data_IF_244578959615
#
_entry.id   IF_244578959615
#
_cell.length_a   1.000
_cell.length_b   1.000
_cell.length_c   1.000
_cell.angle_alpha   90.00
_cell.angle_beta   90.00
_cell.angle_gamma   90.00
#
_symmetry.space_group_name_H-M   'P 1'
#
loop_
_entity.id
_entity.type
_entity.pdbx_description
1 polymer ?
#
# COMPACT_ATOMS: atom_id res chain seq x y z
N UNK A 1 4.06 31.43 -31.17
CA UNK A 1 2.93 31.62 -30.01
C UNK A 1 1.83 30.51 -30.09
N UNK A 2 1.16 30.41 -31.35
CA UNK A 2 0.32 29.32 -31.79
C UNK A 2 0.84 27.70 -31.33
N UNK A 3 1.83 27.53 -32.03
CA UNK A 3 2.42 26.01 -32.21
C UNK A 3 2.95 25.43 -31.05
N UNK A 4 3.35 26.16 -29.59
CA UNK A 4 3.66 25.96 -28.61
C UNK A 4 2.38 25.55 -27.69
N UNK A 5 1.46 25.48 -27.88
CA UNK A 5 -0.40 25.59 -27.25
C UNK A 5 -0.54 24.02 -27.79
N UNK A 6 -0.10 23.96 -29.28
CA UNK A 6 -0.66 22.65 -29.77
C UNK A 6 0.12 21.31 -28.88
N UNK A 7 1.38 21.82 -29.17
CA UNK A 7 2.29 20.57 -28.74
C UNK A 7 1.71 20.41 -27.40
N UNK A 8 1.31 21.35 -26.39
CA UNK A 8 1.49 21.20 -25.15
C UNK A 8 0.34 20.38 -24.85
N UNK A 9 -0.94 20.89 -25.42
CA UNK A 9 -2.13 19.91 -25.87
C UNK A 9 -2.29 18.60 -26.23
N UNK A 10 -1.53 18.05 -27.12
CA UNK A 10 -0.79 16.58 -27.49
C UNK A 10 -0.38 16.15 -26.99
N UNK A 11 0.64 16.33 -26.24
CA UNK A 11 0.96 15.38 -25.05
C UNK A 11 0.45 15.51 -23.46
N UNK A 12 -0.27 16.51 -22.87
CA UNK A 12 -1.36 16.05 -21.94
C UNK A 12 -2.29 15.06 -22.47
N UNK A 13 -2.85 14.95 -23.63
CA UNK A 13 -4.11 14.08 -24.53
C UNK A 13 -3.21 12.71 -24.53
N UNK A 14 -1.59 12.72 -24.58
CA UNK A 14 -1.40 11.38 -25.03
C UNK A 14 -0.86 10.40 -23.25
N UNK A 15 -0.65 11.76 -22.25
CA UNK A 15 -0.46 11.19 -21.09
C UNK A 15 -2.02 10.75 -20.41
N UNK A 16 -2.72 11.67 -20.92
CA UNK A 16 -4.36 10.42 -19.98
C UNK A 16 -4.63 9.73 -20.88
N UNK A 17 -4.23 9.37 -22.12
CA UNK A 17 -4.58 8.03 -22.60
C UNK A 17 -3.94 7.01 -22.30
N UNK A 18 -2.29 7.08 -21.74
CA UNK A 18 -1.65 6.76 -21.11
C UNK A 18 -2.29 5.70 -19.69
N UNK A 19 -2.17 6.76 -18.98
CA UNK A 19 -2.72 6.51 -17.53
C UNK A 19 -3.97 5.80 -17.78
N UNK A 20 -5.20 5.90 -18.87
CA UNK A 20 -6.61 5.11 -19.02
C UNK A 20 -6.16 3.75 -19.22
N UNK A 21 -5.18 3.69 -19.87
CA UNK A 21 -4.92 2.16 -20.69
C UNK A 21 -4.27 1.60 -19.33
N UNK A 22 -3.59 2.17 -18.05
CA UNK A 22 -3.35 1.78 -17.08
C UNK A 22 -4.41 1.56 -16.17
N UNK A 23 -5.46 2.18 -15.77
CA UNK A 23 -6.31 1.94 -15.12
C UNK A 23 -7.34 1.05 -15.42
N UNK A 24 -7.72 0.90 -16.90
CA UNK A 24 -7.77 -0.93 -17.89
C UNK A 24 -7.59 -1.93 -17.20
N UNK A 25 -6.24 -1.98 -17.15
CA UNK A 25 -5.19 -3.11 -16.65
C UNK A 25 -5.79 -3.06 -15.23
N UNK A 26 -5.78 -2.25 -14.62
CA UNK A 26 -5.34 -2.45 -12.79
C UNK A 26 -7.37 -2.30 -12.69
N UNK A 27 -8.09 -2.51 -13.74
CA UNK A 27 -9.11 -2.72 -12.81
C UNK A 27 -9.53 -4.32 -13.47
N UNK A 28 -9.27 -5.00 -14.76
CA UNK A 28 -9.35 -6.00 -15.41
C UNK A 28 -8.61 -7.34 -14.43
N UNK A 29 -7.76 -6.77 -13.94
CA UNK A 29 -6.73 -7.54 -12.66
C UNK A 29 -6.16 -6.88 -11.15
N UNK A 30 -7.56 -6.69 -10.88
CA UNK A 30 -7.68 -5.89 -9.34
C UNK A 30 -6.60 -6.45 -8.17
N UNK A 31 -5.97 -5.43 -7.84
CA UNK A 31 -4.55 -5.73 -6.96
C UNK A 31 -5.49 -5.16 -5.74
N UNK A 32 -4.88 -6.31 -4.46
CA UNK A 32 -5.29 -5.70 -3.09
C UNK A 32 -4.27 -4.77 -2.58
N UNK A 33 -4.18 -3.15 -2.36
CA UNK A 33 -3.41 -2.57 -2.09
C UNK A 33 -3.35 -1.65 -0.65
N UNK A 34 -2.35 -2.01 0.02
CA UNK A 34 -2.97 -1.46 1.73
C UNK A 34 -2.34 -0.53 2.11
N UNK A 35 -3.02 0.77 2.26
CA UNK A 35 -2.73 2.33 2.80
C UNK A 35 -2.86 1.85 4.45
N UNK A 36 -1.58 2.06 4.93
CA UNK A 36 -1.20 2.26 6.34
C UNK A 36 -1.34 3.71 7.03
N UNK A 37 -1.36 4.51 6.64
CA UNK A 37 -1.14 5.73 7.15
C UNK A 37 -2.59 6.65 7.78
N UNK A 38 -3.65 6.41 8.15
CA UNK A 38 -4.57 6.20 8.69
C UNK A 38 -5.21 7.77 9.30
N UNK A 39 -3.53 8.45 10.25
CA UNK A 39 -3.85 9.50 10.17
C UNK A 39 -3.74 10.68 9.19
N UNK A 40 -3.59 10.74 8.15
CA UNK A 40 -3.79 11.70 7.31
C UNK A 40 -5.11 11.21 6.20
N UNK A 41 -5.57 12.72 6.30
CA UNK A 41 -6.86 12.81 5.41
C UNK A 41 -6.50 12.56 3.67
N UNK A 42 -5.70 12.73 3.28
CA UNK A 42 -5.19 12.68 1.75
C UNK A 42 -5.34 10.90 1.13
N UNK A 43 -5.00 9.77 2.48
CA UNK A 43 -4.92 8.57 2.51
C UNK A 43 -6.36 8.44 1.90
N UNK A 44 -7.76 8.77 2.57
CA UNK A 44 -8.84 8.65 2.46
C UNK A 44 -9.45 9.82 1.37
N UNK A 45 -8.91 11.11 1.20
CA UNK A 45 -8.86 11.21 -0.21
C UNK A 45 -8.83 10.36 -1.46
N UNK A 46 -7.80 9.77 -1.61
CA UNK A 46 -6.88 8.75 -2.48
C UNK A 46 -7.74 7.41 -2.03
N UNK A 47 -8.35 7.11 -1.56
CA UNK A 47 -9.15 5.83 -1.09
C UNK A 47 -10.27 5.89 -1.92
N UNK A 48 -11.68 7.30 -1.45
CA UNK A 48 -12.74 7.27 -2.29
C UNK A 48 -12.04 7.23 -3.67
N UNK A 49 -11.56 8.01 -4.05
CA UNK A 49 -10.94 8.00 -5.48
C UNK A 49 -10.31 6.74 -6.29
N UNK A 50 -9.84 5.72 -5.38
CA UNK A 50 -9.78 4.48 -5.93
C UNK A 50 -10.80 3.68 -5.99
N UNK A 51 -11.06 3.46 -4.79
CA UNK A 51 -13.18 2.54 -4.53
C UNK A 51 -14.13 3.12 -5.85
N UNK A 52 -14.37 4.62 -6.32
CA UNK A 52 -15.00 5.14 -7.21
C UNK A 52 -14.32 4.79 -8.60
N UNK A 53 -13.74 4.55 -8.54
CA UNK A 53 -12.66 4.54 -10.22
C UNK A 53 -12.99 2.87 -10.28
N UNK A 54 -13.03 1.91 -8.68
CA UNK A 54 -12.55 0.54 -9.09
C UNK A 54 -11.41 0.12 -9.59
N UNK A 55 -10.54 0.59 -9.50
CA UNK A 55 -9.10 0.16 -9.66
C UNK A 55 -8.49 -0.72 -8.71
N UNK A 56 -8.59 -0.95 -7.73
CA UNK A 56 -7.79 -1.52 -6.44
C UNK A 56 -9.17 -2.06 -5.46
N UNK A 57 -8.59 -3.18 -4.91
CA UNK A 57 -9.30 -3.44 -3.80
C UNK A 57 -8.36 -2.84 -2.20
N UNK A 58 -8.71 -1.61 -1.85
CA UNK A 58 -8.04 -1.40 -0.32
C UNK A 58 -8.68 -1.66 0.85
N UNK A 59 -6.92 -2.08 1.50
CA UNK A 59 -6.89 -2.12 2.68
C UNK A 59 -6.74 -0.77 3.54
N UNK A 60 -7.18 -0.68 4.54
CA UNK A 60 -6.49 0.25 5.41
C UNK A 60 -6.57 0.45 6.61
N UNK A 61 -5.32 0.17 7.32
CA UNK A 61 -4.41 0.14 8.50
C UNK A 61 -4.57 1.30 9.76
N UNK A 62 -5.51 0.87 10.32
CA UNK A 62 -6.12 2.12 11.26
C UNK A 62 -6.98 1.87 12.61
N UNK A 63 -6.52 2.36 13.46
CA UNK A 63 -8.11 2.23 15.09
C UNK A 63 -9.06 2.69 14.30
N UNK A 64 -10.36 1.94 15.08
CA UNK A 64 -11.93 2.67 14.62
C UNK A 64 -11.84 4.77 15.15
N UNK A 65 -11.08 5.03 15.90
CA UNK A 65 -10.70 6.16 16.56
C UNK A 65 -10.27 7.17 15.54
N UNK A 66 -9.11 6.69 14.93
CA UNK A 66 -8.46 7.32 13.92
C UNK A 66 -8.92 7.51 12.45
N UNK A 67 -9.94 5.94 12.19
CA UNK A 67 -11.00 6.11 10.99
C UNK A 67 -12.15 7.10 11.13
N UNK A 68 -12.97 7.35 12.16
CA UNK A 68 -13.30 8.26 12.70
C UNK A 68 -13.08 9.49 12.24
N UNK A 69 -11.82 10.06 12.69
CA UNK A 69 -11.52 11.21 12.92
C UNK A 69 -11.35 12.17 11.87
N UNK A 70 -10.07 10.66 11.11
CA UNK A 70 -9.48 11.69 9.77
C UNK A 70 -10.36 10.74 8.35
N UNK A 71 -11.18 9.81 8.58
CA UNK A 71 -12.19 9.37 7.24
C UNK A 71 -13.16 10.31 7.39
N UNK A 72 -13.85 10.98 8.30
CA UNK A 72 -15.13 11.00 8.32
C UNK A 72 -15.43 12.62 6.88
N UNK A 73 -16.17 12.03 6.27
CA UNK A 73 -16.55 13.01 4.77
C UNK A 73 -16.29 12.20 3.51
N UNK A 74 -15.30 11.32 4.00
CA UNK A 74 -14.81 10.47 2.65
C UNK A 74 -15.79 9.63 2.70
N UNK A 75 -16.28 8.15 1.44
CA UNK A 75 -16.83 7.34 1.32
C UNK A 75 -15.78 6.29 1.20
N UNK A 76 -15.34 5.70 1.88
CA UNK A 76 -14.60 4.30 2.36
C UNK A 76 -15.11 2.94 2.09
N UNK A 77 -16.42 2.95 2.31
CA UNK A 77 -17.35 1.60 2.64
C UNK A 77 -16.58 0.60 1.63
N UNK A 78 -15.93 0.82 0.08
CA UNK A 78 -15.77 -0.45 -0.05
C UNK A 78 -14.48 -1.09 0.40
N UNK A 79 -13.25 -0.29 0.94
CA UNK A 79 -11.97 -0.53 1.63
C UNK A 79 -12.65 -2.04 3.02
N UNK A 80 -11.80 -2.61 3.32
CA UNK A 80 -11.49 -3.51 4.44
C UNK A 80 -10.60 -2.53 5.40
N UNK A 81 -11.06 -2.65 6.55
CA UNK A 81 -10.38 -1.94 7.75
C UNK A 81 -9.74 -2.81 8.45
N UNK A 82 -8.37 -2.75 8.70
CA UNK A 82 -7.88 -3.74 9.53
C UNK A 82 -7.25 -3.07 10.83
N UNK A 83 -7.76 -3.16 11.85
CA UNK A 83 -7.37 -2.78 13.21
C UNK A 83 -6.04 -3.37 14.00
N UNK A 84 -5.03 -3.09 14.13
CA UNK A 84 -3.57 -3.13 14.33
C UNK A 84 -3.73 -3.87 15.40
N UNK A 85 -4.66 -3.60 16.63
CA UNK A 85 -4.61 -3.99 17.81
C UNK A 85 -5.73 -5.33 17.63
N UNK A 86 -6.50 -5.63 17.07
CA UNK A 86 -7.90 -6.15 17.34
C UNK A 86 -7.83 -7.53 15.96
N UNK A 87 -6.61 -7.11 15.43
CA UNK A 87 -6.98 -8.23 14.04
C UNK A 87 -6.85 -9.92 14.52
N UNK A 88 -7.62 -10.52 13.78
CA UNK A 88 -7.46 -12.16 14.10
C UNK A 88 -6.22 -12.85 13.67
N UNK A 89 -5.46 -11.94 12.31
CA UNK A 89 -4.57 -12.50 12.01
C UNK A 89 -2.77 -11.60 12.20
N UNK A 90 -3.19 -11.25 13.44
CA UNK A 90 -2.06 -10.61 13.68
C UNK A 90 -0.87 -11.60 14.64
N UNK A 91 -1.38 -12.27 14.95
CA UNK A 91 -0.49 -13.13 15.51
C UNK A 91 0.38 -13.66 14.70
N UNK A 92 -0.47 -14.37 13.13
CA UNK A 92 0.68 -14.40 11.92
C UNK A 92 1.27 -13.75 11.34
N UNK A 93 1.54 -12.74 11.49
CA UNK A 93 2.37 -11.66 11.14
C UNK A 93 3.36 -11.21 11.83
N UNK A 94 3.01 -11.69 13.25
CA UNK A 94 4.37 -11.21 14.61
C UNK A 94 5.17 -12.22 14.42
N UNK A 95 4.63 -14.28 13.86
CA UNK A 95 5.36 -15.04 13.84
C UNK A 95 6.35 -15.16 12.86
N UNK A 96 5.63 -14.48 11.38
CA UNK A 96 6.26 -14.03 10.07
C UNK A 96 7.41 -13.24 10.88
N UNK A 97 7.38 -12.07 11.54
CA UNK A 97 8.23 -11.18 11.71
C UNK A 97 9.25 -11.76 12.19
N UNK A 98 9.26 -12.65 13.33
CA UNK A 98 10.37 -12.96 14.17
C UNK A 98 11.08 -13.99 12.89
N UNK A 99 10.57 -14.83 12.00
CA UNK A 99 10.71 -15.74 11.46
C UNK A 99 11.93 -14.47 10.49
N UNK A 100 11.55 -13.79 10.39
CA UNK A 100 12.36 -12.74 9.21
C UNK A 100 13.96 -12.41 9.97
N UNK A 101 13.71 -12.12 10.65
CA UNK A 101 14.41 -11.26 11.67
C UNK A 101 15.02 -12.22 13.05
N UNK A 102 15.29 -13.96 13.20
CA UNK A 102 15.45 -14.24 13.70
C UNK A 102 17.12 -14.39 14.23
N UNK A 103 17.98 -14.00 12.77
CA UNK A 103 19.43 -13.78 13.21
C UNK A 103 19.86 -12.59 13.43
N UNK A 104 18.46 -11.38 14.26
CA UNK A 104 19.33 -10.14 15.00
C UNK A 104 18.14 -10.28 16.39
N UNK A 105 17.53 -11.36 16.84
CA UNK A 105 17.21 -11.53 18.26
C UNK A 105 15.75 -11.13 18.26
N UNK A 106 15.04 -10.62 17.34
CA UNK A 106 13.71 -10.30 17.04
C UNK A 106 12.69 -11.07 18.60
N UNK A 107 12.14 -10.80 19.34
CA UNK A 107 11.17 -11.87 20.14
C UNK A 107 10.03 -11.04 19.50
N UNK A 108 8.71 -12.39 19.78
CA UNK A 108 7.51 -12.07 19.37
C UNK A 108 6.67 -10.37 20.21
N UNK A 109 7.23 -10.19 21.43
CA UNK A 109 6.79 -9.21 22.34
C UNK A 109 7.59 -7.83 21.10
N UNK A 110 9.17 -7.91 20.96
CA UNK A 110 9.38 -6.49 19.87
C UNK A 110 9.07 -6.87 18.86
N UNK A 111 8.50 -7.82 17.81
CA UNK A 111 7.68 -7.43 17.00
C UNK A 111 6.34 -7.26 16.76
N UNK A 112 5.09 -7.44 18.08
CA UNK A 112 4.30 -7.04 18.23
C UNK A 112 4.13 -5.27 18.68
N UNK A 113 4.84 -5.30 19.21
CA UNK A 113 5.26 -3.80 19.40
C UNK A 113 5.63 -2.86 18.63
N UNK A 114 6.58 -3.18 17.76
CA UNK A 114 7.12 -2.84 16.50
C UNK A 114 6.16 -2.45 15.50
N UNK A 115 5.28 -3.14 14.86
CA UNK A 115 4.09 -3.42 14.21
C UNK A 115 2.71 -2.74 14.42
N UNK A 116 2.46 -2.28 16.14
CA UNK A 116 1.88 -1.30 16.77
C UNK A 116 2.33 0.33 16.71
N UNK A 117 3.49 0.04 16.55
CA UNK A 117 3.70 1.74 17.04
C UNK A 117 4.42 1.98 15.41
N UNK A 118 3.87 1.38 14.31
CA UNK A 118 4.51 1.78 13.14
C UNK A 118 3.73 0.77 11.91
N UNK A 119 2.54 0.63 11.91
CA UNK A 119 1.43 0.23 10.64
C UNK A 119 2.32 -0.30 9.28
N UNK A 120 3.48 0.29 9.02
CA UNK A 120 4.11 0.33 7.55
C UNK A 120 4.65 -0.93 7.56
N UNK A 121 4.96 -1.63 9.39
CA UNK A 121 5.62 -3.19 9.36
C UNK A 121 4.48 -3.77 9.22
N UNK A 122 3.16 -3.64 9.56
CA UNK A 122 2.26 -4.29 9.15
C UNK A 122 1.98 -4.81 7.83
N UNK A 123 1.94 -3.78 7.03
CA UNK A 123 1.09 -3.21 5.79
C UNK A 123 2.30 -4.44 4.78
N UNK A 124 3.81 -4.61 5.54
CA UNK A 124 4.97 -5.16 4.73
C UNK A 124 4.84 -6.84 4.62
N UNK A 125 4.36 -7.12 5.68
CA UNK A 125 3.85 -8.20 6.44
C UNK A 125 3.00 -9.09 5.94
N UNK A 126 1.85 -8.06 6.17
CA UNK A 126 0.56 -8.33 4.64
C UNK A 126 0.79 -8.97 3.79
N UNK A 127 1.96 -8.08 2.98
CA UNK A 127 2.12 -8.03 1.70
C UNK A 127 3.03 -9.78 1.30
N UNK A 128 3.79 -9.88 2.71
CA UNK A 128 5.02 -10.33 2.77
C UNK A 128 3.96 -12.34 2.51
N UNK A 129 2.97 -12.10 3.85
CA UNK A 129 1.90 -13.50 3.91
C UNK A 129 0.91 -13.63 3.04
N UNK A 130 0.97 -12.68 1.46
CA UNK A 130 0.05 -12.44 0.73
C UNK A 130 -1.39 -12.53 0.86
N UNK A 131 -1.39 -11.87 1.95
CA UNK A 131 -2.73 -11.05 2.14
C UNK A 131 -3.21 -9.98 1.34
N UNK A 132 -2.10 -9.26 1.20
CA UNK A 132 -2.51 -8.22 0.05
C UNK A 132 -0.93 -7.79 -1.53
N UNK A 133 -1.56 -7.44 -2.00
CA UNK A 133 -0.28 -7.78 -3.38
C UNK A 133 0.70 -6.53 -3.41
N UNK A 134 0.68 -4.80 -2.41
CA UNK A 134 1.34 -4.22 -2.45
C UNK A 134 0.72 -3.57 -1.07
N UNK A 135 1.62 -1.92 -0.76
CA UNK A 135 1.02 -1.19 0.02
C UNK A 135 1.98 0.58 -0.69
N UNK A 136 1.01 1.07 -0.06
CA UNK A 136 1.28 2.72 -0.98
C UNK A 136 1.22 3.40 0.43
N UNK A 137 2.27 4.14 0.61
CA UNK A 137 2.70 4.97 1.77
C UNK A 137 3.58 5.95 1.18
N UNK A 138 3.65 6.96 2.04
CA UNK A 138 4.48 8.32 1.46
C UNK A 138 3.67 9.73 2.22
N UNK A 139 2.14 9.73 2.31
CA UNK A 139 1.55 10.73 3.00
C UNK A 139 2.28 11.71 4.13
N UNK A 140 2.41 10.90 5.59
CA UNK A 140 3.23 11.15 6.58
C UNK A 140 4.44 10.94 7.01
N UNK A 141 5.14 9.55 6.27
CA UNK A 141 6.49 9.35 6.13
C UNK A 141 7.24 9.96 5.14
N UNK A 142 9.00 10.60 5.51
CA UNK A 142 9.44 10.82 4.53
C UNK A 142 10.03 9.25 4.01
N UNK A 143 10.41 9.47 2.18
CA UNK A 143 10.82 8.34 1.47
C UNK A 143 12.09 7.40 1.91
N UNK A 144 12.53 8.31 2.87
CA UNK A 144 14.05 7.52 3.59
C UNK A 144 13.56 6.83 4.74
N UNK A 145 12.76 6.57 5.19
CA UNK A 145 12.20 5.90 6.21
C UNK A 145 11.34 4.80 5.99
N UNK A 146 10.50 5.20 5.00
CA UNK A 146 9.95 3.76 4.09
C UNK A 146 10.66 3.18 3.35
N UNK A 147 11.29 3.32 2.89
CA UNK A 147 12.76 2.61 1.85
C UNK A 147 13.36 1.50 3.02
N UNK A 148 13.53 1.81 4.12
CA UNK A 148 14.75 1.58 4.99
C UNK A 148 13.60 0.46 5.90
N UNK A 149 12.52 0.67 5.72
CA UNK A 149 11.10 -0.67 5.89
C UNK A 149 11.49 -1.48 5.58
N UNK A 150 11.05 -0.86 4.21
CA UNK A 150 10.59 -1.96 3.21
C UNK A 150 12.10 -3.20 2.69
N UNK A 151 13.20 -2.45 2.63
CA UNK A 151 14.65 -2.75 2.77
C UNK A 151 14.79 -4.19 4.06
N UNK A 152 14.20 -4.13 5.70
CA UNK A 152 13.86 -4.62 6.20
C UNK A 152 13.52 -5.72 5.89
N UNK A 153 12.53 -5.93 5.77
CA UNK A 153 11.17 -7.13 4.97
C UNK A 153 11.50 -7.67 4.18
N UNK A 154 11.82 -6.60 2.84
CA UNK A 154 12.12 -7.30 1.16
C UNK A 154 13.38 -8.15 1.26
N UNK A 155 14.30 -7.82 1.83
CA UNK A 155 15.40 -8.88 1.85
C UNK A 155 15.26 -10.38 1.86
N UNK A 156 14.02 -10.76 2.20
CA UNK A 156 13.25 -11.72 1.98
C UNK A 156 12.36 -12.33 0.94
N UNK A 157 12.26 -11.51 0.27
CA UNK A 157 11.43 -11.61 -0.92
C UNK A 157 11.96 -12.05 -2.24
N UNK A 158 12.18 -12.91 -2.66
CA UNK A 158 13.04 -13.70 -3.59
C UNK A 158 11.91 -12.88 -4.71
N UNK A 159 12.58 -12.17 -5.60
CA UNK A 159 12.64 -11.26 -7.00
C UNK A 159 11.75 -12.49 -7.95
N UNK A 160 10.41 -12.82 -7.65
CA UNK A 160 10.00 -13.32 -8.84
C UNK A 160 10.29 -12.86 -10.41
N UNK A 161 11.25 -14.03 -10.91
CA UNK A 161 11.84 -13.13 -12.17
C UNK A 161 10.59 -13.30 -13.07
N UNK A 162 10.47 -11.87 -13.64
CA UNK A 162 9.22 -11.45 -14.72
C UNK A 162 9.51 -12.75 -15.76
N UNK A 163 8.67 -13.44 -16.25
CA UNK A 163 8.78 -14.44 -17.25
C UNK A 163 9.07 -13.58 -18.43
N UNK A 164 10.59 -13.63 -18.70
CA UNK A 164 10.77 -13.64 -20.14
C UNK A 164 10.67 -12.01 -21.03
N UNK A 165 11.10 -11.21 -21.10
CA UNK A 165 11.98 -10.69 -22.09
C UNK A 165 13.40 -11.35 -22.53
N UNK A 166 12.63 -12.43 -23.31
CA UNK A 166 13.62 -13.24 -24.56
C UNK A 166 12.81 -13.62 -25.73
N UNK A 167 13.39 -12.85 -26.75
CA UNK A 167 13.15 -12.87 -27.99
C UNK A 167 12.66 -12.16 -28.40
N UNK A 168 12.46 -11.09 -29.22
CA UNK A 168 12.51 -10.09 -30.42
C UNK A 168 13.95 -9.53 -31.07
#
# INVERSE_FOLDING_TARGET
MFTENLLFYKEESLIMAFIDTIKERAKADKKTIVLPESMDKRTYEAAEKILKEGIANLVIIGTPEEIEKYGKGYDISGATIVDPFNDPNKQKYIDKFVELRSKKGVTPEMAKEQMEKDYMYYACLMCKCGDADGAVSGACTTGSFGACRIKRISKAIPHKKSPDRQGA
#
